data_IF_970516972341
#
_entry.id   IF_970516972341
#
_cell.length_a   1.000
_cell.length_b   1.000
_cell.length_c   1.000
_cell.angle_alpha   90.00
_cell.angle_beta   90.00
_cell.angle_gamma   90.00
#
_symmetry.space_group_name_H-M   'P 1'
#
loop_
_entity.id
_entity.type
_entity.pdbx_description
1 polymer ?
#
# COMPACT_ATOMS: atom_id res chain seq x y z
N UNK A 1 -5.56 15.36 16.11
CA UNK A 1 -4.82 15.68 15.37
C UNK A 1 -3.29 15.51 14.72
N UNK A 2 -2.71 15.39 16.01
CA UNK A 2 -1.75 14.83 16.11
C UNK A 2 -1.24 13.92 15.77
N UNK A 3 -1.88 12.27 15.84
CA UNK A 3 -1.20 11.07 15.35
C UNK A 3 -1.64 11.05 13.92
N UNK A 4 -2.99 11.60 13.16
CA UNK A 4 -2.79 11.25 11.93
C UNK A 4 -2.03 12.13 11.27
N UNK A 5 -1.40 13.25 11.72
CA UNK A 5 -0.40 14.16 11.62
C UNK A 5 0.85 13.63 10.90
N UNK A 6 1.11 12.77 12.38
CA UNK A 6 2.42 11.98 11.87
C UNK A 6 2.15 10.48 10.94
N UNK A 7 1.07 10.14 11.12
CA UNK A 7 0.81 8.95 10.02
C UNK A 7 0.79 9.36 8.63
N UNK A 8 0.48 10.37 8.47
CA UNK A 8 -0.03 11.46 7.38
C UNK A 8 1.71 11.42 6.85
N UNK A 9 2.48 11.73 7.49
CA UNK A 9 3.87 12.54 7.36
C UNK A 9 4.81 11.00 6.73
N UNK A 10 4.84 10.00 7.80
CA UNK A 10 5.49 8.99 7.67
C UNK A 10 4.86 8.08 6.05
N UNK A 11 3.44 7.69 6.02
CA UNK A 11 3.14 7.86 4.39
C UNK A 11 3.42 7.96 3.84
N UNK A 12 3.51 9.25 3.59
CA UNK A 12 4.13 10.54 2.47
C UNK A 12 5.68 9.92 2.08
N UNK A 13 6.42 9.96 2.95
CA UNK A 13 7.84 9.70 3.27
C UNK A 13 7.73 7.75 2.69
N UNK A 14 7.15 7.27 3.18
CA UNK A 14 7.08 5.73 2.68
C UNK A 14 7.03 5.67 0.95
N UNK A 15 5.76 6.36 0.46
CA UNK A 15 4.48 6.24 -0.29
C UNK A 15 4.73 6.69 -1.63
N UNK A 16 5.12 8.03 -0.84
CA UNK A 16 5.09 9.17 -2.17
C UNK A 16 6.56 9.68 -2.84
N UNK A 17 7.43 9.71 -1.39
CA UNK A 17 9.06 10.26 -1.76
C UNK A 17 10.08 9.39 -1.93
N UNK A 18 9.80 7.55 -1.51
CA UNK A 18 10.69 6.65 -1.60
C UNK A 18 10.18 6.21 -3.21
N UNK A 19 11.10 6.28 -4.14
CA UNK A 19 11.01 5.50 -5.33
C UNK A 19 11.28 4.34 -5.41
N UNK A 20 10.92 3.86 -6.81
CA UNK A 20 11.05 2.55 -7.18
C UNK A 20 12.27 1.85 -6.80
N UNK A 21 13.48 2.89 -7.76
CA UNK A 21 14.88 2.73 -7.03
C UNK A 21 15.13 2.35 -5.96
N UNK A 22 14.83 3.27 -4.79
CA UNK A 22 15.14 3.23 -3.43
C UNK A 22 14.49 1.67 -2.79
N UNK A 23 13.28 1.60 -3.12
CA UNK A 23 12.66 0.23 -2.97
C UNK A 23 13.70 -1.28 -3.69
N UNK A 24 14.11 -0.91 -5.06
CA UNK A 24 14.71 -2.41 -5.63
C UNK A 24 15.88 -2.37 -5.24
N UNK A 25 17.09 -1.04 -4.18
CA UNK A 25 17.95 -1.23 -3.54
C UNK A 25 18.41 -0.44 -2.27
N UNK A 26 17.42 -0.96 -1.55
CA UNK A 26 17.23 -0.60 -0.25
C UNK A 26 18.40 -0.56 0.79
N UNK A 27 19.30 -1.15 0.72
CA UNK A 27 20.34 -0.99 1.50
C UNK A 27 21.38 0.20 0.76
N UNK A 28 21.53 0.42 -0.36
CA UNK A 28 22.35 1.65 -1.24
C UNK A 28 21.72 2.97 -0.98
N UNK A 29 20.44 2.92 -0.97
CA UNK A 29 19.30 4.03 -0.74
C UNK A 29 18.97 4.27 0.87
N UNK A 30 19.41 3.28 1.74
CA UNK A 30 18.76 3.87 3.08
C UNK A 30 19.06 5.14 3.39
N UNK A 31 20.24 5.58 3.51
CA UNK A 31 20.61 6.96 3.76
C UNK A 31 19.49 7.97 3.33
N UNK A 32 19.36 7.71 1.99
CA UNK A 32 18.69 8.87 1.29
C UNK A 32 16.91 8.58 1.82
N UNK A 33 16.99 7.63 2.10
CA UNK A 33 15.21 6.98 2.73
C UNK A 33 15.17 7.91 4.22
N UNK A 34 15.98 7.89 4.83
CA UNK A 34 16.14 8.47 5.94
C UNK A 34 15.97 10.06 6.23
N UNK A 35 16.67 10.62 5.19
CA UNK A 35 16.46 11.87 5.18
C UNK A 35 15.50 12.29 4.67
N UNK A 36 14.27 11.92 3.93
CA UNK A 36 12.95 12.79 3.58
C UNK A 36 11.84 11.85 4.42
N UNK A 37 12.40 10.92 5.55
CA UNK A 37 11.47 10.90 6.66
C UNK A 37 12.01 11.78 7.77
N UNK A 38 13.42 12.37 7.78
CA UNK A 38 13.41 13.01 8.69
C UNK A 38 12.89 14.65 8.51
N UNK A 39 12.78 14.77 7.31
CA UNK A 39 12.20 16.27 6.63
C UNK A 39 10.47 16.06 6.68
N UNK A 40 10.20 15.08 6.44
CA UNK A 40 8.18 15.25 6.74
C UNK A 40 7.90 15.20 7.98
N UNK A 41 9.30 14.28 8.69
CA UNK A 41 8.37 13.92 10.40
C UNK A 41 8.99 15.34 11.46
N UNK A 42 9.72 15.88 11.17
CA UNK A 42 10.12 17.39 11.37
C UNK A 42 9.59 18.46 11.00
N UNK A 43 9.17 18.35 9.96
CA UNK A 43 8.05 19.84 9.23
C UNK A 43 6.86 19.40 10.12
N UNK A 44 5.99 18.36 10.13
CA UNK A 44 4.79 17.92 10.77
C UNK A 44 5.08 18.09 12.02
N UNK A 45 5.85 17.78 12.93
CA UNK A 45 5.91 18.20 14.18
C UNK A 45 6.00 19.26 14.31
N UNK A 46 6.85 20.18 13.33
CA UNK A 46 6.93 21.74 13.43
C UNK A 46 5.70 22.47 14.08
N UNK A 47 4.64 22.06 12.51
CA UNK A 47 3.69 22.35 12.55
C UNK A 47 2.39 22.16 14.08
N UNK A 48 2.76 21.00 14.32
CA UNK A 48 2.63 20.65 16.17
C UNK A 48 2.96 21.45 17.12
N UNK A 49 3.83 21.65 16.87
CA UNK A 49 4.94 22.83 17.55
C UNK A 49 3.81 24.60 17.84
N UNK A 50 3.95 24.93 16.34
CA UNK A 50 3.33 26.16 16.37
C UNK A 50 1.42 26.20 16.92
N UNK A 51 0.92 24.65 16.93
CA UNK A 51 -0.72 24.63 17.35
C UNK A 51 -0.55 24.68 19.14
N UNK A 52 -0.14 23.70 19.36
CA UNK A 52 0.14 23.36 21.19
C UNK A 52 1.60 23.10 21.55
N UNK A 53 2.75 23.76 20.99
CA UNK A 53 3.78 23.77 21.50
C UNK A 53 3.96 24.70 22.52
N UNK A 54 5.44 23.99 23.87
CA UNK A 54 5.46 24.94 24.64
C UNK A 54 7.03 24.86 24.38
N UNK A 55 8.02 23.77 24.10
CA UNK A 55 9.03 23.45 24.09
C UNK A 55 10.09 22.72 22.65
N UNK A 56 10.22 23.49 21.97
CA UNK A 56 10.73 23.17 20.53
C UNK A 56 11.58 21.33 20.96
N UNK A 57 12.43 21.67 21.38
CA UNK A 57 13.90 20.84 21.74
C UNK A 57 13.01 19.44 21.92
N UNK A 58 12.27 19.60 23.24
CA UNK A 58 11.52 17.99 23.68
C UNK A 58 10.16 17.95 22.75
N UNK A 59 9.69 19.00 22.12
CA UNK A 59 8.39 18.31 21.27
C UNK A 59 8.50 18.49 19.86
N UNK A 60 9.82 18.50 19.24
CA UNK A 60 10.31 18.40 17.67
C UNK A 60 11.54 17.86 17.28
N UNK A 61 12.49 18.24 18.35
CA UNK A 61 14.05 17.88 17.62
C UNK A 61 14.07 16.28 18.08
N UNK A 62 14.06 16.22 19.75
CA UNK A 62 14.05 15.09 19.80
C UNK A 62 13.38 13.84 19.35
N UNK A 63 11.96 14.19 19.55
CA UNK A 63 11.03 13.01 19.08
C UNK A 63 11.21 12.82 17.55
N UNK A 64 11.49 13.88 16.28
CA UNK A 64 12.19 13.72 15.27
C UNK A 64 13.56 12.77 15.07
N UNK A 65 14.31 12.88 16.18
CA UNK A 65 15.25 11.56 15.91
C UNK A 65 15.12 10.48 16.68
N UNK A 66 14.17 10.26 17.21
CA UNK A 66 13.91 8.99 18.08
C UNK A 66 13.05 8.23 16.93
N UNK A 67 11.93 8.75 16.41
CA UNK A 67 11.49 8.35 15.36
C UNK A 67 12.23 7.91 14.10
N UNK A 68 12.88 8.60 13.66
CA UNK A 68 14.07 8.35 12.28
C UNK A 68 14.72 7.19 12.85
N UNK A 69 15.51 7.65 14.19
CA UNK A 69 16.39 6.10 14.64
C UNK A 69 15.57 4.89 15.24
N UNK A 70 14.29 4.95 15.02
CA UNK A 70 13.60 3.29 15.29
C UNK A 70 13.05 2.93 14.30
N UNK A 71 12.57 3.89 12.73
CA UNK A 71 12.76 3.59 11.91
C UNK A 71 13.44 3.11 10.93
N UNK A 72 14.95 3.42 11.21
CA UNK A 72 16.03 2.93 10.05
C UNK A 72 16.13 1.48 10.95
N UNK A 73 15.72 1.25 12.24
CA UNK A 73 16.16 -0.07 13.21
C UNK A 73 15.33 -1.20 12.43
N UNK A 74 13.94 -0.83 12.32
CA UNK A 74 12.90 -1.44 11.33
C UNK A 74 13.23 -1.68 10.48
N UNK A 75 13.59 -0.70 9.50
CA UNK A 75 13.82 -1.03 7.98
C UNK A 75 14.93 -2.08 7.78
N UNK A 76 16.25 -1.64 8.75
CA UNK A 76 17.51 -2.56 8.80
C UNK A 76 17.15 -3.87 8.95
N UNK A 77 16.43 -4.00 10.18
CA UNK A 77 15.36 -5.68 10.41
C UNK A 77 15.40 -6.16 9.53
N UNK A 78 14.45 -5.55 8.84
CA UNK A 78 13.50 -5.76 7.73
C UNK A 78 14.55 -6.42 6.06
N UNK A 79 15.90 -5.59 5.97
CA UNK A 79 16.75 -6.05 4.76
C UNK A 79 17.01 -7.62 5.19
N UNK A 80 17.55 -7.21 6.76
CA UNK A 80 18.24 -8.50 6.80
C UNK A 80 17.47 -9.42 6.81
N UNK A 81 15.83 -9.58 7.16
CA UNK A 81 15.14 -11.16 7.42
C UNK A 81 15.23 -11.43 5.81
N UNK A 82 14.97 -10.23 4.98
CA UNK A 82 14.14 -10.13 3.63
C UNK A 82 15.54 -11.48 2.28
N UNK A 83 17.29 -11.01 2.89
CA UNK A 83 18.19 -11.39 2.52
C UNK A 83 17.82 -12.86 2.89
N UNK A 84 18.17 -13.41 4.28
CA UNK A 84 17.73 -14.44 4.59
C UNK A 84 16.63 -15.63 3.93
N UNK A 85 15.73 -15.28 3.08
CA UNK A 85 14.41 -15.86 2.61
C UNK A 85 14.77 -16.77 1.35
N UNK A 86 15.69 -16.46 0.37
CA UNK A 86 15.65 -16.60 -0.69
C UNK A 86 15.67 -18.08 -1.47
N UNK A 87 15.52 -19.16 -0.41
CA UNK A 87 15.46 -20.52 -0.59
C UNK A 87 13.85 -20.91 0.02
N UNK A 88 12.93 -20.62 -0.69
CA UNK A 88 11.70 -20.92 0.33
C UNK A 88 10.34 -20.79 -0.80
N UNK A 89 9.73 -21.97 -1.34
CA UNK A 89 8.19 -21.65 -1.99
C UNK A 89 7.28 -20.80 -1.63
N UNK A 90 7.18 -20.12 -0.16
CA UNK A 90 6.37 -19.41 0.23
C UNK A 90 6.98 -18.14 0.61
N UNK A 91 7.79 -17.19 -0.60
CA UNK A 91 7.92 -16.55 -0.76
C UNK A 91 7.32 -15.15 -0.89
N UNK A 92 6.00 -15.27 -0.79
CA UNK A 92 5.35 -14.23 -1.33
C UNK A 92 4.34 -13.82 -0.20
N UNK A 93 3.76 -14.49 0.52
CA UNK A 93 3.19 -14.32 2.08
C UNK A 93 4.46 -14.20 2.82
N UNK A 94 5.36 -14.67 3.15
CA UNK A 94 6.85 -14.22 3.85
C UNK A 94 6.94 -12.89 3.40
N UNK A 95 7.23 -12.24 2.53
CA UNK A 95 7.29 -10.78 1.50
C UNK A 95 6.27 -10.00 1.99
N UNK A 96 5.01 -10.51 2.24
CA UNK A 96 3.62 -9.55 2.70
C UNK A 96 3.60 -10.14 4.23
N UNK A 97 3.92 -10.79 4.99
CA UNK A 97 3.92 -10.53 6.45
C UNK A 97 5.53 -9.50 6.65
N UNK A 98 6.20 -9.78 6.29
CA UNK A 98 7.14 -8.34 6.41
C UNK A 98 7.18 -7.53 6.04
N UNK A 99 6.28 -7.03 4.78
CA UNK A 99 5.60 -5.65 4.71
C UNK A 99 4.85 -5.17 5.51
N UNK A 100 3.85 -6.19 5.89
CA UNK A 100 2.64 -5.76 6.99
C UNK A 100 3.45 -5.55 8.37
N UNK A 101 4.38 -6.35 8.94
CA UNK A 101 4.81 -6.05 10.13
C UNK A 101 5.75 -4.88 10.07
N UNK A 102 6.21 -4.44 9.47
CA UNK A 102 6.90 -3.41 8.59
C UNK A 102 6.24 -2.19 8.94
N UNK A 103 5.01 -2.07 8.36
CA UNK A 103 4.08 -0.96 8.41
C UNK A 103 3.63 -0.79 10.18
N UNK A 104 3.18 -1.88 10.77
CA UNK A 104 3.06 -1.97 12.22
C UNK A 104 3.74 -1.67 13.13
N UNK A 105 5.03 -1.84 12.94
CA UNK A 105 6.18 -1.75 13.72
C UNK A 105 6.52 0.18 13.66
N UNK A 106 6.25 0.55 12.32
CA UNK A 106 6.10 2.10 12.10
C UNK A 106 5.51 2.74 13.04
N UNK A 107 4.02 2.34 12.88
CA UNK A 107 2.95 2.81 13.52
C UNK A 107 2.89 3.03 14.98
N UNK A 108 3.65 1.70 15.44
CA UNK A 108 4.02 1.27 16.97
C UNK A 108 4.92 2.50 17.63
N UNK A 109 6.09 2.45 16.62
CA UNK A 109 6.89 3.58 17.14
C UNK A 109 6.66 4.98 17.00
N UNK A 110 5.62 5.51 16.13
CA UNK A 110 4.82 6.64 16.21
C UNK A 110 4.45 6.92 17.31
N UNK A 111 3.02 5.62 17.69
CA UNK A 111 2.32 5.76 18.73
C UNK A 111 3.15 6.44 20.37
N UNK A 112 4.49 5.13 20.62
CA UNK A 112 5.50 5.56 21.52
C UNK A 112 6.15 6.67 22.05
N UNK A 113 6.17 7.30 20.70
CA UNK A 113 7.03 8.36 21.11
C UNK A 113 5.88 9.88 20.77
N UNK A 114 5.05 9.74 20.34
CA UNK A 114 3.63 10.52 21.00
C UNK A 114 3.50 10.19 22.42
N UNK A 115 2.91 9.27 23.09
CA UNK A 115 2.99 9.01 24.61
C UNK A 115 4.16 9.43 25.36
N UNK A 116 5.26 9.23 24.72
CA UNK A 116 6.54 9.72 25.66
C UNK A 116 6.89 11.29 25.56
N UNK A 117 6.75 11.81 24.89
CA UNK A 117 7.40 12.83 24.37
C UNK A 117 5.85 14.36 24.44
N UNK A 118 4.94 13.46 23.77
CA UNK A 118 3.94 14.68 23.33
C UNK A 118 2.61 14.55 24.24
N UNK A 119 2.98 13.41 25.50
CA UNK A 119 2.13 13.16 26.41
C UNK A 119 0.65 12.73 25.98
N UNK A 120 0.49 12.44 24.66
CA UNK A 120 -1.04 11.41 24.05
C UNK A 120 -1.20 10.68 24.41
N UNK A 121 -2.60 10.35 25.49
CA UNK A 121 -3.07 9.39 26.33
C UNK A 121 -3.51 8.06 25.38
N UNK A 122 -3.30 7.16 24.94
CA UNK A 122 -3.23 5.79 24.29
C UNK A 122 -4.84 5.37 24.86
N UNK A 123 -5.26 6.02 25.80
CA UNK A 123 -6.66 4.83 26.55
C UNK A 123 -7.69 6.18 26.03
N UNK A 124 -7.42 6.94 25.76
CA UNK A 124 -8.17 8.18 25.08
C UNK A 124 -8.42 8.01 23.78
N UNK A 125 -7.15 7.82 23.20
CA UNK A 125 -7.45 7.08 21.35
C UNK A 125 -8.11 6.18 21.40
N UNK A 126 -7.91 4.83 22.01
CA UNK A 126 -8.48 3.53 21.74
C UNK A 126 -10.37 3.86 22.15
N UNK A 127 -10.39 4.34 22.73
CA UNK A 127 -11.62 5.00 23.43
C UNK A 127 -12.51 5.47 22.33
N UNK A 128 -12.05 6.80 21.55
CA UNK A 128 -12.19 7.16 20.66
C UNK A 128 -12.18 6.82 19.38
N UNK A 129 -11.61 5.40 19.13
CA UNK A 129 -12.00 4.85 17.97
C UNK A 129 -12.86 4.34 18.04
N UNK A 130 -12.67 3.78 19.20
CA UNK A 130 -14.07 2.66 19.39
C UNK A 130 -15.56 3.50 19.21
N UNK A 131 -16.00 4.70 19.58
CA UNK A 131 -16.89 5.26 19.30
C UNK A 131 -17.02 5.83 17.76
N UNK A 132 -15.93 6.10 17.24
CA UNK A 132 -15.93 6.31 15.92
C UNK A 132 -16.62 5.34 15.05
N UNK A 133 -15.85 4.22 15.58
CA UNK A 133 -16.35 2.86 14.51
C UNK A 133 -17.54 2.49 15.04
N UNK A 134 -18.28 2.67 15.82
CA UNK A 134 -19.60 2.65 16.49
C UNK A 134 -20.00 0.99 17.16
N UNK A 135 -18.70 1.01 17.65
CA UNK A 135 -18.57 -0.36 18.25
C UNK A 135 -18.68 -0.94 20.13
N UNK A 136 -18.60 0.78 20.75
CA UNK A 136 -19.17 0.84 21.94
C UNK A 136 -20.73 2.55 21.93
N UNK A 137 -21.18 2.16 22.56
CA UNK A 137 -22.32 2.82 22.77
C UNK A 137 -21.91 4.11 23.47
N UNK A 138 -22.09 5.42 22.82
CA UNK A 138 -21.95 6.39 23.26
C UNK A 138 -22.05 7.81 22.14
N UNK A 139 -21.56 8.88 22.51
CA UNK A 139 -21.94 10.05 21.60
C UNK A 139 -21.11 10.30 20.93
N UNK A 140 -20.93 10.47 19.43
CA UNK A 140 -20.02 10.04 18.05
C UNK A 140 -19.12 11.26 18.74
N UNK A 141 -18.05 11.30 18.81
CA UNK A 141 -16.72 12.43 18.57
C UNK A 141 -17.09 13.66 17.15
N UNK A 142 -16.98 14.56 18.25
CA UNK A 142 -16.51 15.97 16.76
C UNK A 142 -15.42 15.54 16.00
N UNK A 143 -15.68 15.37 14.92
CA UNK A 143 -14.13 15.25 14.58
C UNK A 143 -13.39 16.54 14.14
N UNK A 144 -14.13 17.62 13.85
CA UNK A 144 -13.62 18.97 13.34
C UNK A 144 -12.92 18.91 12.05
N UNK A 145 -12.82 19.74 10.99
CA UNK A 145 -12.24 20.40 9.91
C UNK A 145 -11.25 19.49 9.55
N UNK A 146 -10.02 19.98 10.55
CA UNK A 146 -8.94 19.51 10.43
C UNK A 146 -8.76 17.83 10.27
N UNK A 147 -9.27 17.38 11.44
CA UNK A 147 -8.99 15.85 11.15
C UNK A 147 -9.43 14.89 10.88
N UNK A 148 -10.70 15.37 9.88
CA UNK A 148 -11.39 14.87 8.77
C UNK A 148 -10.59 15.38 7.62
N UNK A 149 -10.14 16.22 7.07
CA UNK A 149 -9.15 16.29 6.17
C UNK A 149 -8.13 15.11 6.15
N UNK A 150 -7.38 15.44 7.47
CA UNK A 150 -6.07 14.72 7.41
C UNK A 150 -6.49 13.32 7.60
N UNK A 151 -7.60 12.94 8.30
CA UNK A 151 -8.12 11.35 7.70
C UNK A 151 -8.68 10.83 6.08
N UNK A 152 -8.94 11.90 5.44
CA UNK A 152 -9.16 11.58 3.99
C UNK A 152 -8.40 11.58 3.53
N UNK A 153 -6.85 12.39 3.76
CA UNK A 153 -5.64 12.07 3.17
C UNK A 153 -5.10 10.90 3.32
N UNK A 154 -5.07 10.67 5.00
CA UNK A 154 -4.44 9.04 4.77
C UNK A 154 -5.26 7.97 4.55
N UNK A 155 -6.90 8.25 4.38
CA UNK A 155 -7.25 6.88 3.36
C UNK A 155 -7.28 6.75 2.11
N UNK A 156 -7.21 8.28 1.42
CA UNK A 156 -6.89 8.17 -0.18
C UNK A 156 -5.40 7.28 -0.46
N UNK A 157 -4.26 7.87 0.58
CA UNK A 157 -3.11 7.05 0.55
C UNK A 157 -3.44 5.48 0.71
N UNK A 158 -3.75 5.15 1.71
CA UNK A 158 -3.89 3.65 2.04
C UNK A 158 -4.97 3.11 1.18
N UNK A 159 -5.92 3.82 0.56
CA UNK A 159 -6.76 2.95 -0.55
C UNK A 159 -6.13 3.16 -2.30
N UNK A 160 -4.82 4.20 -1.97
CA UNK A 160 -4.17 3.82 -3.49
C UNK A 160 -3.19 3.22 -3.55
N UNK A 161 -2.07 4.34 -3.30
CA UNK A 161 -0.95 3.60 -3.10
C UNK A 161 -0.15 2.03 -2.03
N UNK A 162 -0.66 2.64 -0.98
CA UNK A 162 -0.73 1.23 -0.35
C UNK A 162 -0.92 -0.21 -0.41
N UNK A 163 -2.17 0.19 -0.66
CA UNK A 163 -3.15 -0.84 -1.22
C UNK A 163 -2.27 -1.73 -2.68
N UNK A 164 -2.14 -0.73 -3.54
CA UNK A 164 -1.26 -1.23 -4.96
C UNK A 164 -0.03 -1.83 -4.55
N UNK A 165 1.12 -1.40 -3.49
CA UNK A 165 1.93 -1.92 -2.96
C UNK A 165 1.79 -3.22 -2.53
N UNK A 166 0.68 -3.48 -1.64
CA UNK A 166 0.18 -4.59 -0.94
C UNK A 166 -0.06 -5.58 -1.96
N UNK A 167 -0.89 -5.40 -3.13
CA UNK A 167 -1.02 -5.90 -4.41
C UNK A 167 0.22 -6.41 -5.35
N UNK A 168 0.89 -6.06 -5.32
CA UNK A 168 2.12 -6.09 -6.06
C UNK A 168 3.09 -7.06 -5.50
N UNK A 169 3.09 -7.05 -3.77
CA UNK A 169 3.86 -8.16 -3.49
C UNK A 169 3.30 -9.32 -3.40
N UNK A 170 1.91 -9.28 -3.09
CA UNK A 170 0.86 -10.64 -3.16
C UNK A 170 0.63 -11.37 -4.50
N UNK A 171 0.85 -10.74 -5.62
CA UNK A 171 0.76 -11.14 -6.91
C UNK A 171 2.28 -11.37 -7.42
N UNK A 172 3.36 -10.39 -6.95
CA UNK A 172 4.61 -10.83 -7.07
C UNK A 172 5.58 -12.36 -8.03
N UNK A 173 5.16 -13.22 -7.33
CA UNK A 173 6.01 -14.78 -7.40
C UNK A 173 4.63 -15.11 -9.10
N UNK A 174 3.80 -14.94 -8.70
CA UNK A 174 2.59 -15.39 -9.76
C UNK A 174 2.85 -15.19 -11.44
N UNK A 175 3.24 -13.58 -11.17
CA UNK A 175 3.99 -13.47 -12.90
C UNK A 175 5.32 -13.99 -13.22
N UNK A 176 5.86 -14.45 -12.39
CA UNK A 176 7.12 -15.05 -12.65
C UNK A 176 6.89 -16.05 -13.18
N UNK A 177 6.16 -17.77 -12.79
CA UNK A 177 5.54 -19.07 -13.09
C UNK A 177 5.10 -18.32 -14.25
N UNK A 178 3.63 -17.73 -14.91
CA UNK A 178 3.11 -17.35 -15.43
C UNK A 178 3.84 -17.07 -17.14
N UNK A 179 5.42 -16.45 -17.10
CA UNK A 179 6.20 -16.10 -17.69
C UNK A 179 7.21 -16.99 -18.25
N UNK A 180 7.36 -18.08 -17.12
CA UNK A 180 8.53 -19.16 -17.06
C UNK A 180 7.69 -20.67 -17.45
N UNK A 181 6.11 -20.31 -17.69
CA UNK A 181 5.12 -21.29 -18.44
C UNK A 181 5.37 -20.53 -20.01
N UNK A 182 4.88 -19.58 -20.13
CA UNK A 182 4.71 -19.61 -21.78
C UNK A 182 5.92 -19.77 -22.42
N UNK A 183 7.28 -19.30 -21.44
CA UNK A 183 8.83 -19.60 -22.38
C UNK A 183 9.00 -21.26 -22.68
N UNK A 184 8.02 -22.19 -21.40
CA UNK A 184 8.46 -23.49 -22.10
C UNK A 184 6.99 -23.77 -22.93
N UNK A 185 6.05 -23.40 -23.35
CA UNK A 185 5.02 -23.73 -24.05
C UNK A 185 5.64 -22.93 -25.73
N UNK A 186 5.93 -21.75 -25.35
CA UNK A 186 6.75 -20.86 -26.48
C UNK A 186 7.91 -21.97 -27.52
N UNK A 187 8.89 -22.36 -26.24
CA UNK A 187 10.01 -23.65 -26.82
C UNK A 187 9.44 -25.01 -26.99
N UNK A 188 7.90 -25.19 -26.36
CA UNK A 188 7.66 -26.70 -27.05
C UNK A 188 7.02 -26.78 -28.00
N UNK A 189 6.30 -25.70 -28.39
CA UNK A 189 5.46 -25.28 -29.66
C UNK A 189 6.54 -25.01 -30.81
N UNK A 190 7.64 -23.83 -30.55
CA UNK A 190 8.92 -24.39 -31.49
C UNK A 190 9.58 -25.45 -32.01
N UNK A 191 9.75 -26.44 -30.45
CA UNK A 191 10.48 -27.95 -31.03
C UNK A 191 9.57 -29.23 -31.84
N UNK A 192 8.15 -28.72 -31.54
CA UNK A 192 6.96 -29.03 -32.36
C UNK A 192 7.03 -28.64 -33.87
N UNK A 193 7.19 -27.18 -33.73
CA UNK A 193 7.18 -26.99 -35.43
C UNK A 193 8.59 -27.06 -35.99
N UNK A 194 9.57 -27.19 -35.21
CA UNK A 194 11.18 -27.62 -35.82
C UNK A 194 10.80 -28.85 -37.12
N UNK A 195 9.96 -29.37 -36.83
CA UNK A 195 9.97 -30.55 -38.32
C UNK A 195 9.03 -29.50 -39.87
N UNK A 196 9.25 -28.52 -39.69
CA UNK A 196 8.49 -27.85 -40.77
C UNK A 196 9.19 -27.08 -41.61
N UNK A 197 10.28 -26.99 -42.84
CA UNK A 197 10.98 -26.58 -43.35
C UNK A 197 10.74 -24.58 -43.64
N UNK A 198 11.71 -24.43 -43.48
CA UNK A 198 11.83 -22.60 -43.36
C UNK A 198 11.21 -22.09 -44.87
N UNK A 199 10.77 -20.94 -44.08
CA UNK A 199 10.52 -19.73 -45.06
C UNK A 199 10.09 -18.55 -44.26
N UNK A 200 11.44 -17.73 -43.43
CA UNK A 200 11.20 -16.58 -42.96
C UNK A 200 11.01 -15.72 -43.63
N UNK A 201 9.57 -14.90 -42.91
CA UNK A 201 9.67 -13.70 -42.58
C UNK A 201 7.84 -13.49 -42.05
N UNK A 202 8.43 -13.71 -40.68
CA UNK A 202 7.41 -13.64 -39.92
C UNK A 202 7.37 -12.34 -38.79
N UNK A 203 7.60 -11.29 -38.70
CA UNK A 203 7.51 -10.52 -37.52
C UNK A 203 7.57 -10.97 -36.25
N UNK A 204 8.56 -11.56 -35.51
CA UNK A 204 8.72 -11.81 -33.97
C UNK A 204 7.75 -10.99 -33.45
N UNK A 205 6.86 -10.48 -32.93
CA UNK A 205 6.59 -9.49 -32.16
C UNK A 205 6.93 -10.27 -30.74
N UNK A 206 8.20 -9.68 -30.31
CA UNK A 206 8.91 -9.88 -29.25
C UNK A 206 7.66 -8.87 -28.31
N UNK A 207 6.91 -9.08 -27.55
CA UNK A 207 6.31 -8.31 -26.35
C UNK A 207 6.93 -8.27 -25.71
N UNK A 208 8.44 -7.65 -25.39
CA UNK A 208 8.74 -6.47 -24.73
C UNK A 208 7.59 -5.54 -24.13
N UNK A 209 7.55 -5.94 -22.72
CA UNK A 209 6.67 -5.63 -21.89
C UNK A 209 7.25 -4.08 -21.85
N UNK A 210 6.52 -3.15 -22.60
CA UNK A 210 7.36 -1.80 -22.50
C UNK A 210 6.87 -1.24 -21.11
N UNK A 211 8.65 -0.44 -20.81
CA UNK A 211 7.96 -0.01 -19.32
C UNK A 211 7.34 1.07 -19.47
N UNK A 212 6.33 1.55 -20.31
CA UNK A 212 5.32 2.37 -20.47
C UNK A 212 4.20 1.45 -19.93
N UNK A 213 3.98 0.43 -19.92
CA UNK A 213 2.57 -0.05 -19.55
C UNK A 213 2.01 -0.53 -17.84
N UNK A 214 3.74 -0.39 -17.09
CA UNK A 214 2.93 -0.39 -15.81
C UNK A 214 2.68 0.68 -14.89
N UNK A 215 2.91 2.03 -15.64
CA UNK A 215 1.82 3.20 -14.96
C UNK A 215 1.03 3.13 -15.19
N UNK A 216 0.10 2.90 -16.42
CA UNK A 216 -0.85 2.89 -16.75
C UNK A 216 -2.04 2.09 -16.38
N UNK A 217 -1.30 0.51 -15.85
CA UNK A 217 -2.34 -0.36 -14.84
C UNK A 217 -2.00 0.05 -13.47
N UNK A 218 -1.42 0.42 -13.18
CA UNK A 218 -1.24 1.37 -11.63
C UNK A 218 -2.26 2.55 -11.29
N UNK A 219 -2.37 3.27 -12.45
CA UNK A 219 -3.70 4.73 -12.40
C UNK A 219 -4.80 3.86 -12.69
N UNK A 220 -5.09 3.00 -13.45
CA UNK A 220 -6.48 2.24 -13.57
C UNK A 220 -7.03 1.89 -12.21
N UNK A 221 -6.00 1.00 -11.18
CA UNK A 221 -6.22 0.43 -10.19
C UNK A 221 -6.43 1.59 -9.28
N UNK A 222 -6.25 2.84 -8.86
CA UNK A 222 -6.40 3.50 -8.03
C UNK A 222 -7.61 4.06 -8.54
N UNK A 223 -8.07 4.41 -10.00
CA UNK A 223 -9.46 5.07 -9.94
C UNK A 223 -10.68 4.06 -9.18
N UNK A 224 -10.18 2.56 -10.30
CA UNK A 224 -11.21 1.67 -9.86
C UNK A 224 -11.37 1.78 -8.46
N UNK A 225 -10.36 1.52 -7.25
CA UNK A 225 -10.49 1.47 -5.84
C UNK A 225 -11.58 3.07 -5.09
N UNK A 226 -11.21 3.89 -5.81
CA UNK A 226 -11.60 5.28 -6.10
C UNK A 226 -12.94 5.22 -5.93
N UNK A 227 -13.48 4.88 -7.16
CA UNK A 227 -14.93 4.73 -7.50
C UNK A 227 -15.74 3.67 -6.43
N UNK A 228 -14.85 2.76 -6.02
CA UNK A 228 -15.77 1.77 -5.33
C UNK A 228 -15.79 2.75 -4.48
N UNK A 229 -14.75 3.12 -3.30
CA UNK A 229 -15.26 4.24 -2.26
C UNK A 229 -16.17 5.00 -2.72
N UNK A 230 -16.23 5.59 -3.54
CA UNK A 230 -17.46 6.70 -3.64
C UNK A 230 -19.07 6.31 -3.70
N UNK A 231 -19.20 5.06 -4.54
CA UNK A 231 -20.24 4.32 -4.82
C UNK A 231 -20.28 3.68 -2.88
N UNK A 232 -19.62 3.12 -1.87
CA UNK A 232 -19.97 2.96 -0.59
C UNK A 232 -20.17 4.17 0.38
N UNK A 233 -19.79 5.42 -0.07
CA UNK A 233 -20.60 6.73 0.47
C UNK A 233 -21.41 6.66 0.05
N UNK A 234 -21.87 6.59 -1.47
CA UNK A 234 -23.10 7.00 -1.63
C UNK A 234 -24.14 5.78 -1.38
N UNK A 235 -23.70 5.20 -0.49
CA UNK A 235 -24.51 3.89 -0.37
C UNK A 235 -25.21 2.70 -2.10
N UNK A 236 -24.45 2.97 -2.70
CA UNK A 236 -24.31 2.07 -3.67
C UNK A 236 -23.98 1.09 -3.77
N UNK A 237 -24.18 -0.16 -2.96
CA UNK A 237 -23.04 -1.39 -2.65
C UNK A 237 -23.68 -2.46 -4.26
N UNK A 238 -24.92 -2.39 -4.82
CA UNK A 238 -25.07 -2.75 -5.93
C UNK A 238 -24.40 -2.57 -7.17
N UNK A 239 -23.85 -1.35 -7.37
CA UNK A 239 -22.95 -0.36 -8.36
C UNK A 239 -21.68 -1.00 -8.03
N UNK A 240 -21.34 -1.39 -7.10
CA UNK A 240 -19.44 -2.39 -6.59
C UNK A 240 -19.62 -3.30 -7.36
N UNK A 241 -20.96 -4.12 -7.05
CA UNK A 241 -21.17 -5.58 -7.73
C UNK A 241 -21.17 -5.63 -9.62
N UNK A 242 -21.50 -4.77 -9.88
CA UNK A 242 -21.75 -4.24 -11.68
C UNK A 242 -20.32 -4.41 -11.89
N UNK A 243 -19.51 -3.24 -11.38
CA UNK A 243 -18.19 -3.13 -11.57
C UNK A 243 -17.26 -4.34 -11.91
N UNK A 244 -17.39 -5.44 -10.70
CA UNK A 244 -16.45 -6.14 -10.94
C UNK A 244 -17.35 -6.88 -11.79
N UNK A 245 -18.19 -7.26 -12.27
CA UNK A 245 -19.03 -8.32 -12.98
C UNK A 245 -18.53 -7.66 -14.76
N UNK A 246 -18.32 -6.10 -14.75
CA UNK A 246 -18.32 -5.59 -16.01
C UNK A 246 -16.71 -5.98 -16.64
N UNK A 247 -15.72 -5.58 -15.15
CA UNK A 247 -14.44 -6.02 -15.56
C UNK A 247 -14.22 -7.49 -15.76
N UNK A 248 -14.69 -8.28 -15.26
CA UNK A 248 -14.43 -9.88 -15.24
C UNK A 248 -15.63 -9.88 -16.44
N UNK A 249 -16.09 -9.25 -17.64
CA UNK A 249 -16.66 -9.80 -18.40
C UNK A 249 -15.92 -9.08 -19.69
N UNK A 250 -14.97 -8.31 -19.58
CA UNK A 250 -14.23 -7.24 -20.77
C UNK A 250 -12.94 -8.46 -20.74
N UNK A 251 -12.36 -9.69 -19.85
CA UNK A 251 -11.83 -10.28 -19.92
C UNK A 251 -12.04 -11.64 -19.60
N UNK A 252 -13.00 -11.94 -20.60
CA UNK A 252 -13.64 -13.33 -20.38
C UNK A 252 -12.77 -13.82 -20.93
N UNK A 253 -12.51 -14.02 -22.45
CA UNK A 253 -11.28 -14.89 -23.60
C UNK A 253 -10.49 -15.04 -23.17
N UNK A 254 -9.89 -13.95 -21.91
CA UNK A 254 -8.18 -14.11 -21.14
C UNK A 254 -8.67 -15.42 -19.94
N UNK A 255 -9.93 -15.06 -19.39
CA UNK A 255 -10.09 -16.44 -18.35
C UNK A 255 -10.00 -17.77 -18.83
N UNK A 256 -9.63 -18.15 -19.92
CA UNK A 256 -9.42 -19.42 -20.41
C UNK A 256 -8.10 -19.83 -20.04
N UNK A 257 -7.26 -18.56 -19.87
CA UNK A 257 -5.80 -18.88 -19.42
C UNK A 257 -5.74 -19.67 -18.12
N UNK A 258 -5.63 -20.57 -17.12
CA UNK A 258 -5.84 -20.54 -15.94
C UNK A 258 -5.21 -19.37 -15.49
N UNK A 259 -3.71 -19.33 -15.45
CA UNK A 259 -2.87 -18.99 -14.70
C UNK A 259 -3.18 -17.41 -15.06
N UNK A 260 -3.59 -16.81 -15.43
CA UNK A 260 -4.08 -15.47 -15.78
C UNK A 260 -5.32 -15.36 -14.96
N UNK A 261 -6.45 -16.26 -15.06
CA UNK A 261 -7.45 -15.87 -14.85
C UNK A 261 -7.32 -15.99 -12.86
N UNK A 262 -6.45 -16.93 -12.22
CA UNK A 262 -5.81 -16.56 -10.89
C UNK A 262 -5.12 -15.52 -10.58
N UNK A 263 -4.08 -15.16 -11.59
CA UNK A 263 -3.64 -13.65 -11.15
C UNK A 263 -4.66 -12.50 -11.20
N UNK A 264 -5.70 -12.70 -11.86
CA UNK A 264 -6.84 -11.66 -12.54
C UNK A 264 -7.63 -11.44 -11.17
N UNK A 265 -8.08 -12.60 -10.76
CA UNK A 265 -9.64 -12.59 -9.81
C UNK A 265 -8.50 -12.31 -8.37
N UNK A 266 -7.28 -12.73 -8.30
CA UNK A 266 -6.96 -12.38 -6.99
C UNK A 266 -6.39 -11.32 -6.28
N UNK A 267 -5.90 -10.09 -7.52
CA UNK A 267 -5.70 -9.41 -7.68
C UNK A 267 -6.92 -8.24 -8.03
N UNK A 268 -8.33 -8.68 -8.44
CA UNK A 268 -9.00 -7.77 -8.51
C UNK A 268 -9.57 -7.89 -7.38
N UNK A 269 -10.41 -9.41 -7.01
CA UNK A 269 -11.41 -9.07 -5.79
C UNK A 269 -9.85 -8.63 -4.37
N UNK A 270 -9.02 -9.01 -4.28
CA UNK A 270 -8.22 -8.78 -3.19
C UNK A 270 -8.51 -6.85 -3.21
N UNK A 271 -8.29 -6.55 -4.33
CA UNK A 271 -8.02 -4.45 -4.30
C UNK A 271 -9.77 -3.71 -4.58
N UNK A 272 -10.43 -4.89 -4.41
CA UNK A 272 -12.04 -4.40 -4.19
C UNK A 272 -12.84 -4.42 -2.91
N UNK A 273 -12.32 -5.43 -2.21
CA UNK A 273 -12.33 -6.31 -1.10
C UNK A 273 -11.81 -5.06 -0.11
N UNK A 274 -10.86 -4.85 -0.06
CA UNK A 274 -10.02 -3.60 0.68
C UNK A 274 -10.85 -2.23 0.58
N UNK A 275 -10.70 -2.06 -0.71
CA UNK A 275 -11.61 -0.50 -1.05
C UNK A 275 -12.93 -0.55 -0.29
N UNK A 276 -13.66 -1.52 -0.36
CA UNK A 276 -15.40 -1.84 0.19
C UNK A 276 -14.77 -1.27 1.97
N UNK A 277 -13.95 -2.12 2.16
CA UNK A 277 -13.91 -1.86 3.57
C UNK A 277 -12.67 -0.35 4.17
N UNK A 278 -12.44 0.57 2.90
CA UNK A 278 -11.86 1.59 3.25
C UNK A 278 -13.01 2.68 3.07
N UNK A 279 -13.87 2.24 2.49
CA UNK A 279 -15.22 3.21 1.88
C UNK A 279 -16.32 2.72 3.43
N UNK A 280 -16.24 1.82 3.74
CA UNK A 280 -16.82 1.45 5.27
C UNK A 280 -16.58 2.28 6.23
N UNK A 281 -15.50 1.87 6.54
CA UNK A 281 -14.26 2.68 7.24
C UNK A 281 -14.76 4.39 7.32
N UNK A 282 -14.54 5.34 6.02
CA UNK A 282 -14.66 6.80 5.60
C UNK A 282 -16.28 6.75 6.33
N UNK A 283 -16.75 6.22 5.62
CA UNK A 283 -18.64 5.97 6.12
C UNK A 283 -18.92 5.94 7.70
N UNK A 284 -18.52 5.14 8.55
CA UNK A 284 -18.95 4.96 9.51
C UNK A 284 -18.39 6.08 10.48
N UNK A 285 -16.85 6.80 9.96
CA UNK A 285 -15.84 7.57 10.59
C UNK A 285 -16.66 9.13 10.69
N UNK A 286 -16.54 9.47 9.36
CA UNK A 286 -17.79 10.56 9.01
C UNK A 286 -18.56 11.10 8.55
N UNK A 287 -19.60 10.17 8.34
CA UNK A 287 -20.92 10.60 7.93
C UNK A 287 -21.96 9.22 8.99
N UNK A 288 -21.10 9.26 9.81
CA UNK A 288 -21.79 7.96 10.86
C UNK A 288 -22.35 8.55 12.01
#
# INVERSE_FOLDING_TARGET
>A
MTILLLVLAHLIADFYLQTETMVSDKKKYLLRHLVHHTITIFLALTVLYFVQGTEFLTQVLLPTLVIVTLHGVVDGIKIKLQEKSVTTQRQNSYNLSLFVGDQLLHIISILVVCYLFIKVDLGDIFHYILLSLKLIEGVQPDHGLVNSLLFLCIMFILCTSVTGHLIKIMLGTLTRHLSLFEGKYTLRDLAVSATSEKNMSEEYTYMVMKHQDLSRGKVIGYLERLLVVALILMGSFSAVGFIVAAKSLTRFKQMDDRDWAEYFLLGTLTSFLLAIVYGVVLKVVLLG
#
